data_IF_832229146912
#
_entry.id   IF_832229146912
#
_cell.length_a   1.000
_cell.length_b   1.000
_cell.length_c   1.000
_cell.angle_alpha   90.00
_cell.angle_beta   90.00
_cell.angle_gamma   90.00
#
_symmetry.space_group_name_H-M   'P 1'
#
loop_
_entity.id
_entity.type
_entity.pdbx_description
1 polymer ?
#
# COMPACT_ATOMS: atom_id res chain seq x y z
N UNK A 1 -2.53 18.09 -8.91
CA UNK A 1 -3.21 17.60 -7.80
C UNK A 1 -1.66 17.55 -7.22
N UNK A 2 -2.39 18.30 -5.19
CA UNK A 2 -1.30 17.97 -4.62
C UNK A 2 -1.84 16.60 -4.08
N UNK A 3 -0.63 16.08 -3.45
CA UNK A 3 -0.51 14.43 -3.99
C UNK A 3 0.73 14.25 -2.83
N UNK A 4 0.52 13.67 -1.60
CA UNK A 4 1.37 13.31 -0.52
C UNK A 4 1.36 11.48 -0.53
N UNK A 5 2.52 10.89 -0.70
CA UNK A 5 2.91 9.64 -1.22
C UNK A 5 3.48 9.20 0.50
N UNK A 6 2.82 8.25 0.84
CA UNK A 6 3.45 7.27 2.11
C UNK A 6 3.89 5.88 1.98
N UNK A 7 4.47 5.05 2.41
CA UNK A 7 4.72 3.75 2.26
C UNK A 7 5.04 3.48 3.78
N UNK A 8 4.73 2.38 4.54
CA UNK A 8 5.12 1.80 5.58
C UNK A 8 6.20 0.26 5.05
N UNK A 9 7.09 0.12 6.06
CA UNK A 9 7.50 -1.20 5.83
C UNK A 9 7.05 -1.77 7.45
N UNK A 10 6.38 -2.88 6.73
CA UNK A 10 5.72 -3.97 7.75
C UNK A 10 6.79 -4.36 8.37
N UNK A 11 6.22 -5.05 9.82
CA UNK A 11 7.06 -5.41 10.50
C UNK A 11 6.75 -5.07 12.21
N UNK A 12 7.02 -6.36 13.10
CA UNK A 12 7.01 -6.00 14.04
C UNK A 12 7.31 -4.93 15.25
N UNK A 13 5.85 -4.17 15.23
CA UNK A 13 6.35 -3.23 16.21
C UNK A 13 7.10 -3.15 17.67
N UNK A 14 6.87 -4.00 18.15
CA UNK A 14 6.87 -4.70 19.06
C UNK A 14 8.84 -4.89 19.45
N UNK A 15 9.31 -4.84 18.36
CA UNK A 15 10.57 -4.98 17.92
C UNK A 15 11.09 -4.41 17.41
N UNK A 16 10.84 -2.52 17.08
CA UNK A 16 11.12 -1.89 16.89
C UNK A 16 11.35 -2.25 14.70
N UNK A 17 10.30 -2.79 14.43
CA UNK A 17 10.94 -3.30 12.86
C UNK A 17 9.71 -3.13 12.22
N UNK A 18 9.33 -1.51 12.25
CA UNK A 18 8.10 -1.18 11.63
C UNK A 18 8.72 0.53 11.05
N UNK A 19 8.36 0.93 10.08
CA UNK A 19 9.02 2.10 9.74
C UNK A 19 7.92 2.72 7.94
N UNK A 20 8.39 4.13 8.32
CA UNK A 20 7.59 4.59 7.33
C UNK A 20 8.57 5.98 6.67
N UNK A 21 7.93 5.96 5.98
CA UNK A 21 8.41 6.99 4.97
C UNK A 21 7.16 8.22 4.29
N UNK A 22 7.57 9.06 3.94
CA UNK A 22 6.57 10.13 3.54
C UNK A 22 6.95 11.51 2.41
N UNK A 23 6.41 11.50 1.24
CA UNK A 23 6.89 12.74 0.46
C UNK A 23 5.50 13.42 -0.48
N UNK A 24 5.73 15.02 0.07
CA UNK A 24 5.20 15.60 -1.48
C UNK A 24 5.27 15.61 -2.61
N UNK A 25 4.55 15.34 -3.64
CA UNK A 25 4.67 14.98 -5.23
C UNK A 25 5.39 16.40 -5.27
N UNK A 26 5.29 17.55 -4.88
CA UNK A 26 5.96 18.84 -5.34
C UNK A 26 7.61 18.72 -4.97
N UNK A 27 8.18 18.25 -4.54
CA UNK A 27 9.72 18.08 -4.42
C UNK A 27 9.81 18.28 -2.54
N UNK A 28 8.87 18.57 -2.06
CA UNK A 28 9.26 19.08 -0.70
C UNK A 28 9.68 17.73 -0.08
N UNK A 29 10.61 18.47 1.11
CA UNK A 29 11.74 17.54 2.05
C UNK A 29 10.96 16.25 2.54
N UNK A 30 11.77 15.15 2.77
CA UNK A 30 10.80 13.72 2.70
C UNK A 30 10.28 13.56 4.44
N UNK A 31 9.48 12.57 5.21
CA UNK A 31 8.89 12.75 6.50
C UNK A 31 9.41 11.41 6.92
N UNK A 32 10.12 10.89 7.45
CA UNK A 32 10.01 9.60 7.82
C UNK A 32 10.06 8.95 9.78
N UNK A 33 9.58 8.31 10.30
CA UNK A 33 9.28 7.89 11.07
C UNK A 33 9.09 6.03 11.58
N UNK A 34 9.02 5.83 12.72
CA UNK A 34 9.08 4.44 12.95
C UNK A 34 7.79 4.24 14.16
N UNK A 35 6.65 4.94 14.57
CA UNK A 35 5.85 5.21 15.02
C UNK A 35 4.11 5.12 14.31
N UNK A 36 3.70 3.70 13.90
CA UNK A 36 2.31 3.73 13.31
C UNK A 36 1.40 4.83 12.98
N UNK A 37 1.60 4.95 14.56
CA UNK A 37 0.55 6.10 15.58
C UNK A 37 0.57 7.52 14.17
N UNK A 38 2.56 7.58 14.37
CA UNK A 38 2.42 9.09 13.40
C UNK A 38 2.68 9.26 12.09
N UNK A 39 2.50 7.94 11.19
CA UNK A 39 1.98 8.11 10.11
C UNK A 39 0.62 7.97 9.86
N UNK A 40 -0.45 7.34 10.82
CA UNK A 40 -1.83 8.17 10.92
C UNK A 40 -1.93 9.25 11.02
N UNK A 41 -1.42 9.38 12.21
CA UNK A 41 -1.51 11.26 12.10
C UNK A 41 -1.10 11.72 10.75
N UNK A 42 -0.01 11.70 10.46
CA UNK A 42 0.15 12.38 8.85
C UNK A 42 -0.83 12.54 7.89
N UNK A 43 -0.74 10.86 7.22
CA UNK A 43 -2.04 10.43 6.45
C UNK A 43 -3.62 11.00 6.59
N UNK A 44 -4.02 11.40 7.81
CA UNK A 44 -5.03 11.51 8.30
C UNK A 44 -5.07 13.55 8.00
N UNK A 45 -3.91 14.34 8.41
CA UNK A 45 -3.71 15.53 8.66
C UNK A 45 -4.10 15.91 6.98
N UNK A 46 -3.25 15.14 6.24
CA UNK A 46 -3.57 15.54 4.99
C UNK A 46 -4.51 15.15 4.21
N UNK A 47 -5.49 14.35 4.38
CA UNK A 47 -6.98 13.82 4.13
C UNK A 47 -7.82 14.75 4.46
N UNK A 48 -7.50 15.22 5.78
CA UNK A 48 -8.39 16.34 6.20
C UNK A 48 -8.36 17.96 5.65
N UNK A 49 -6.81 17.79 5.02
CA UNK A 49 -6.92 19.17 4.46
C UNK A 49 -7.64 19.26 3.27
N UNK A 50 -8.22 18.04 2.69
CA UNK A 50 -8.56 17.47 1.21
C UNK A 50 -7.49 17.22 0.13
N UNK A 51 -6.45 17.05 0.93
CA UNK A 51 -5.26 16.28 -0.18
C UNK A 51 -5.43 14.91 -0.53
N UNK A 52 -5.24 14.73 -1.83
CA UNK A 52 -4.96 13.33 -2.41
C UNK A 52 -3.78 12.62 -2.01
N UNK A 53 -4.01 11.65 -1.31
CA UNK A 53 -2.91 10.88 -0.44
C UNK A 53 -2.86 8.96 -0.85
N UNK A 54 -1.59 8.86 -1.21
CA UNK A 54 -1.50 7.28 -1.71
C UNK A 54 -0.59 6.81 -0.43
N UNK A 55 -1.03 5.84 -0.17
CA UNK A 55 -0.72 5.02 0.92
C UNK A 55 0.20 3.23 0.64
N UNK A 56 1.15 3.09 0.73
CA UNK A 56 1.54 1.81 0.60
C UNK A 56 2.26 1.16 1.75
N UNK A 57 2.11 0.24 1.47
CA UNK A 57 2.52 -1.43 2.40
C UNK A 57 4.04 -1.97 2.38
N UNK A 58 5.10 -2.46 2.49
CA UNK A 58 5.37 -3.34 1.92
C UNK A 58 5.56 -4.78 2.12
N UNK A 59 4.14 -4.85 1.71
CA UNK A 59 3.59 -6.28 1.95
C UNK A 59 2.40 -7.13 1.18
N UNK A 60 2.35 -7.90 0.36
CA UNK A 60 1.64 -8.65 -0.49
C UNK A 60 -0.16 -8.31 -0.12
N UNK A 61 -0.55 -7.16 -1.20
CA UNK A 61 -1.96 -6.25 -0.46
C UNK A 61 -3.40 -7.02 -1.39
N UNK A 62 -3.01 -8.10 -2.46
CA UNK A 62 -3.67 -8.65 -2.52
C UNK A 62 -3.24 -10.14 -3.15
N UNK A 63 -4.42 -11.20 -3.37
CA UNK A 63 -3.75 -12.61 -3.64
C UNK A 63 -4.24 -13.18 -5.02
N UNK A 64 -3.30 -14.04 -6.14
CA UNK A 64 -4.47 -14.53 -6.87
C UNK A 64 -5.96 -15.37 -6.47
N UNK A 65 -6.60 -15.17 -7.60
CA UNK A 65 -8.05 -15.78 -7.07
C UNK A 65 -8.08 -17.20 -8.55
N UNK A 66 -7.20 -17.71 -8.80
CA UNK A 66 -7.50 -18.27 -9.94
C UNK A 66 -8.75 -19.37 -10.17
N UNK A 67 -9.27 -19.67 -11.04
CA UNK A 67 -10.31 -21.13 -11.76
C UNK A 67 -9.85 -22.27 -11.64
N UNK A 68 -8.41 -22.42 -11.66
CA UNK A 68 -8.15 -23.43 -11.91
C UNK A 68 -7.81 -24.01 -10.32
N UNK A 69 -7.37 -25.28 -9.57
CA UNK A 69 -6.93 -25.53 -8.80
C UNK A 69 -5.19 -25.34 -8.59
N UNK A 70 -4.89 -26.23 -10.17
CA UNK A 70 -3.44 -26.54 -10.65
C UNK A 70 -2.89 -25.07 -10.43
N UNK A 71 -3.46 -23.79 -10.23
CA UNK A 71 -2.69 -22.26 -9.89
C UNK A 71 -2.87 -21.79 -8.43
N UNK A 72 -3.30 -22.81 -7.68
CA UNK A 72 -3.16 -22.29 -6.13
C UNK A 72 -1.61 -22.35 -5.69
N UNK A 73 -1.20 -21.16 -5.03
CA UNK A 73 0.04 -21.00 -4.55
C UNK A 73 1.27 -20.73 -5.60
N UNK A 74 0.58 -20.79 -6.95
CA UNK A 74 1.50 -20.08 -7.41
C UNK A 74 2.24 -18.50 -7.42
N UNK A 75 3.49 -18.01 -7.93
CA UNK A 75 3.88 -16.79 -8.14
C UNK A 75 2.78 -15.66 -8.46
N UNK A 76 2.92 -14.82 -8.19
CA UNK A 76 2.04 -13.58 -9.03
C UNK A 76 2.45 -13.06 -10.12
N UNK A 77 1.93 -13.25 -11.35
CA UNK A 77 2.35 -12.64 -12.51
C UNK A 77 3.57 -11.49 -12.49
N UNK A 78 4.35 -11.50 -12.28
CA UNK A 78 5.79 -10.43 -12.12
C UNK A 78 6.67 -10.95 -11.09
N UNK A 79 6.17 -11.97 -10.50
CA UNK A 79 7.23 -12.04 -9.21
C UNK A 79 8.25 -13.22 -9.29
N UNK A 80 8.18 -14.15 -10.56
CA UNK A 80 8.95 -14.98 -11.06
C UNK A 80 8.27 -16.30 -11.11
N UNK A 81 9.16 -17.01 -10.16
CA UNK A 81 8.71 -18.71 -10.29
C UNK A 81 8.38 -19.38 -8.66
N UNK A 82 8.48 -18.48 -7.61
CA UNK A 82 8.45 -18.78 -6.19
C UNK A 82 7.12 -18.33 -6.19
N UNK A 83 6.21 -19.08 -5.31
CA UNK A 83 5.30 -19.09 -4.73
C UNK A 83 5.12 -17.82 -4.45
N UNK A 84 4.19 -16.95 -4.29
CA UNK A 84 3.35 -15.44 -3.65
C UNK A 84 3.67 -15.52 -1.92
N UNK A 85 3.19 -16.77 -1.36
CA UNK A 85 2.84 -17.58 0.09
C UNK A 85 4.56 -18.19 0.31
N UNK A 86 5.63 -18.42 -0.65
CA UNK A 86 7.10 -18.58 0.33
C UNK A 86 7.84 -18.47 0.77
N UNK A 87 8.14 -18.80 2.11
CA UNK A 87 8.68 -17.97 3.11
C UNK A 87 8.60 -16.88 3.08
N UNK A 88 9.47 -15.85 2.91
CA UNK A 88 9.06 -14.34 4.02
C UNK A 88 7.62 -13.66 3.54
N UNK A 89 7.67 -14.37 2.19
CA UNK A 89 5.85 -13.49 1.93
C UNK A 89 4.41 -13.90 2.85
N UNK A 90 4.43 -14.67 3.31
CA UNK A 90 3.43 -15.04 3.59
C UNK A 90 3.41 -14.83 5.08
N UNK A 91 4.61 -14.60 5.69
CA UNK A 91 5.10 -13.87 7.13
C UNK A 91 4.63 -12.21 7.30
N UNK A 92 5.24 -12.10 5.85
CA UNK A 92 5.08 -10.26 5.79
C UNK A 92 3.42 -9.93 5.39
N UNK A 93 2.74 -10.36 4.58
CA UNK A 93 1.40 -10.69 4.50
C UNK A 93 0.52 -10.69 5.73
N UNK A 94 0.82 -11.31 6.53
CA UNK A 94 0.38 -11.76 7.95
C UNK A 94 0.38 -10.39 8.84
N UNK A 95 1.59 -10.07 8.90
CA UNK A 95 2.07 -9.15 9.74
C UNK A 95 1.20 -7.66 9.46
N UNK A 96 1.23 -7.36 7.28
CA UNK A 96 1.04 -6.21 6.80
C UNK A 96 -0.81 -6.21 6.97
N UNK A 97 -1.27 -7.52 6.85
CA UNK A 97 -3.03 -7.43 6.68
C UNK A 97 -3.20 -6.73 8.58
N UNK A 98 -2.58 -7.29 9.48
CA UNK A 98 -2.89 -6.25 10.87
C UNK A 98 -2.15 -4.50 10.92
N UNK A 99 -1.35 -4.36 10.51
CA UNK A 99 -0.75 -3.61 10.04
C UNK A 99 -1.98 -2.62 9.66
N UNK A 100 -2.15 -2.80 8.37
CA UNK A 100 -2.94 -1.97 7.03
C UNK A 100 -4.87 -2.24 7.67
N UNK A 101 -5.08 -3.13 8.19
CA UNK A 101 -5.97 -2.95 8.63
C UNK A 101 -6.60 -2.01 10.07
N UNK A 102 -5.66 -2.06 11.18
CA UNK A 102 -5.37 -1.30 12.33
C UNK A 102 -5.29 0.39 11.43
N UNK A 103 -4.13 0.74 10.58
CA UNK A 103 -3.97 2.41 10.03
C UNK A 103 -5.43 2.24 9.43
N UNK A 104 -5.95 1.83 8.76
CA UNK A 104 -6.89 2.30 8.00
C UNK A 104 -8.38 2.31 8.79
N UNK A 105 -8.00 1.55 10.11
CA UNK A 105 -9.89 1.78 10.84
C UNK A 105 -9.02 2.95 11.47
N UNK A 106 -7.90 3.29 12.02
CA UNK A 106 -7.70 4.65 12.70
C UNK A 106 -7.92 6.10 11.69
N UNK A 107 -7.61 5.73 10.42
CA UNK A 107 -7.22 6.68 9.49
C UNK A 107 -9.11 6.84 9.12
N UNK A 108 -9.64 6.03 9.16
CA UNK A 108 -11.80 6.16 9.11
C UNK A 108 -12.32 6.87 10.41
N UNK A 109 -11.59 6.15 11.20
CA UNK A 109 -12.15 6.70 12.71
C UNK A 109 -11.82 8.42 12.76
N UNK A 110 -10.71 9.03 12.24
CA UNK A 110 -10.08 10.26 12.69
C UNK A 110 -10.71 11.26 11.37
N UNK A 111 -10.75 10.75 10.03
CA UNK A 111 -11.20 11.77 9.44
C UNK A 111 -12.52 11.73 8.85
N UNK A 112 -13.41 12.49 8.45
CA UNK A 112 -14.45 13.27 8.38
C UNK A 112 -15.14 14.32 7.87
N UNK A 113 -15.52 14.38 6.67
CA UNK A 113 -16.50 12.90 6.16
C UNK A 113 -15.32 11.63 5.81
N UNK A 114 -15.90 10.95 5.63
CA UNK A 114 -15.21 9.63 4.67
C UNK A 114 -14.94 10.19 3.57
N UNK A 115 -13.20 9.79 3.29
CA UNK A 115 -12.58 9.99 2.30
C UNK A 115 -12.65 8.93 0.95
N UNK A 116 -13.43 9.06 0.15
CA UNK A 116 -13.30 8.09 -1.57
C UNK A 116 -11.93 7.09 -1.43
N UNK A 117 -12.11 5.91 -1.36
CA UNK A 117 -10.91 5.10 -1.43
C UNK A 117 -10.57 3.93 -2.83
N UNK A 118 -9.69 4.04 -2.63
CA UNK A 118 -9.36 3.79 -4.41
C UNK A 118 -8.19 2.68 -4.23
N UNK A 119 -8.42 1.52 -5.04
CA UNK A 119 -6.96 0.96 -5.48
C UNK A 119 -6.46 1.10 -6.96
N UNK A 120 -7.58 1.51 -7.58
CA UNK A 120 -6.99 2.09 -8.98
C UNK A 120 -6.31 3.81 -9.07
N UNK A 121 -5.22 3.60 -9.88
CA UNK A 121 -4.70 4.97 -10.16
C UNK A 121 -5.29 5.84 -10.98
N UNK A 122 -6.25 5.59 -12.25
CA UNK A 122 -6.73 6.33 -12.95
C UNK A 122 -8.02 7.04 -12.29
N UNK A 123 -8.50 6.13 -11.24
CA UNK A 123 -9.99 6.59 -10.82
C UNK A 123 -9.70 7.41 -9.81
N UNK A 124 -8.47 7.45 -9.04
CA UNK A 124 -7.91 8.33 -8.06
C UNK A 124 -7.51 9.86 -8.83
N UNK A 125 -6.64 9.36 -9.29
CA UNK A 125 -6.03 10.76 -10.28
C UNK A 125 -7.62 11.42 -10.92
N UNK A 126 -8.73 10.96 -11.49
CA UNK A 126 -9.98 11.45 -11.75
C UNK A 126 -10.44 12.27 -10.63
N UNK A 127 -10.22 11.82 -9.19
CA UNK A 127 -11.44 12.11 -8.06
C UNK A 127 -10.29 13.17 -7.85
N UNK A 128 -8.87 13.87 -7.62
CA UNK A 128 -8.06 14.51 -6.97
C UNK A 128 -7.81 14.67 -5.95
N UNK A 129 -9.03 13.84 -5.08
CA UNK A 129 -8.83 13.40 -3.65
C UNK A 129 -9.01 12.36 -3.24
N UNK A 130 -8.94 11.91 -2.03
CA UNK A 130 -9.20 10.45 -1.19
C UNK A 130 -8.19 9.47 -0.86
N UNK A 131 -8.51 8.53 -0.34
CA UNK A 131 -6.92 7.50 -0.45
C UNK A 131 -6.48 6.25 -1.80
N UNK A 132 -5.93 6.64 -2.22
CA UNK A 132 -5.18 5.31 -2.70
C UNK A 132 -3.94 4.20 -1.92
N UNK A 133 -4.08 3.18 -2.18
CA UNK A 133 -4.08 2.10 -1.70
C UNK A 133 -3.39 1.38 -2.70
N UNK A 134 -1.95 0.91 -1.97
CA UNK A 134 -0.69 0.85 -3.05
C UNK A 134 0.31 -0.34 -2.65
N UNK A 135 0.39 -1.60 -2.98
CA UNK A 135 1.79 -1.90 -2.75
C UNK A 135 3.54 -1.88 -3.05
N UNK A 136 4.10 -1.80 -2.21
CA UNK A 136 5.50 -1.69 -2.30
C UNK A 136 6.32 -2.92 -2.42
N UNK A 137 7.04 -3.38 -3.84
CA UNK A 137 7.83 -4.53 -3.87
C UNK A 137 9.57 -4.43 -3.69
N UNK A 138 9.77 -3.71 -2.40
CA UNK A 138 11.12 -3.65 -1.75
C UNK A 138 11.65 -5.20 -1.78
N UNK A 139 12.89 -5.56 -2.99
CA UNK A 139 13.60 -6.61 -2.77
C UNK A 139 15.18 -6.65 -3.50
N UNK A 140 15.86 -7.63 -2.62
CA UNK A 140 16.92 -7.74 -3.06
C UNK A 140 18.26 -6.80 -2.38
N UNK A 141 19.23 -6.29 -2.99
CA UNK A 141 20.38 -5.38 -2.46
C UNK A 141 20.12 -3.92 -2.11
N UNK A 142 18.80 -3.62 -1.96
CA UNK A 142 18.18 -2.58 -2.46
C UNK A 142 17.49 -2.50 -0.97
N UNK A 143 17.17 -3.27 -0.13
CA UNK A 143 16.96 -3.30 1.38
C UNK A 143 18.21 -2.32 1.92
N UNK A 144 17.27 -1.47 2.37
CA UNK A 144 18.41 -0.75 2.76
C UNK A 144 19.11 -1.02 4.31
N UNK A 145 19.93 -0.30 5.23
CA UNK A 145 20.38 -0.87 6.58
C UNK A 145 18.96 -0.27 7.53
N UNK A 146 17.95 0.07 6.90
CA UNK A 146 16.84 0.49 8.42
C UNK A 146 15.46 0.70 7.61
N UNK A 147 14.42 0.38 8.48
CA UNK A 147 13.10 -0.08 7.83
C UNK A 147 12.50 1.53 7.16
N UNK A 148 13.32 2.41 7.87
CA UNK A 148 12.54 4.19 6.97
C UNK A 148 13.16 4.35 5.59
N UNK A 149 14.54 3.51 5.68
CA UNK A 149 15.38 3.49 4.30
C UNK A 149 14.12 2.53 3.39
N UNK A 150 13.70 1.47 3.60
CA UNK A 150 13.44 0.56 2.88
C UNK A 150 11.84 1.40 2.35
N UNK A 151 11.02 1.44 3.51
CA UNK A 151 10.00 2.90 3.12
C UNK A 151 10.40 4.04 2.29
N UNK A 152 11.28 4.75 2.18
CA UNK A 152 11.98 6.23 1.74
C UNK A 152 11.92 5.39 0.24
N UNK A 153 12.96 4.23 0.08
CA UNK A 153 13.08 3.77 -1.33
C UNK A 153 11.59 3.80 -2.40
N UNK A 154 10.63 2.83 -1.53
CA UNK A 154 8.95 2.91 -2.24
C UNK A 154 8.74 3.86 -2.22
N UNK A 155 8.35 4.93 -1.86
CA UNK A 155 8.22 6.27 -1.95
C UNK A 155 8.86 7.04 -3.20
N UNK A 156 10.41 7.14 -3.27
CA UNK A 156 10.84 7.38 -4.14
C UNK A 156 10.78 6.61 -5.34
N UNK A 157 10.21 5.33 -5.74
CA UNK A 157 10.44 4.27 -6.66
C UNK A 157 8.25 5.18 -7.41
N UNK A 158 7.24 5.55 -6.03
CA UNK A 158 6.12 5.79 -6.43
C UNK A 158 6.77 7.36 -7.04
N UNK A 159 6.85 8.22 -6.56
CA UNK A 159 7.63 9.16 -7.43
C UNK A 159 8.36 9.50 -8.84
N UNK A 160 8.70 8.52 -8.70
CA UNK A 160 9.50 8.23 -9.98
C UNK A 160 8.56 7.66 -11.21
N UNK A 161 8.16 7.10 -11.03
CA UNK A 161 6.52 6.20 -11.89
C UNK A 161 5.44 7.12 -12.27
N UNK A 162 5.63 8.21 -11.33
CA UNK A 162 4.50 9.41 -12.19
C UNK A 162 5.13 10.16 -13.72
N UNK A 163 4.06 10.38 -13.78
CA UNK A 163 2.52 10.52 -13.43
C UNK A 163 1.80 9.34 -14.29
N UNK A 164 2.34 8.03 -14.15
CA UNK A 164 1.62 7.14 -14.56
C UNK A 164 2.39 5.49 -14.41
N UNK A 165 1.91 5.74 -12.58
CA UNK A 165 2.82 4.43 -11.99
C UNK A 165 1.54 3.60 -12.57
N UNK A 166 0.60 3.56 -13.03
CA UNK A 166 -0.09 2.01 -13.47
C UNK A 166 0.72 0.98 -14.34
N UNK A 167 1.30 2.28 -15.47
CA UNK A 167 2.01 1.64 -16.59
C UNK A 167 3.27 0.98 -16.00
N UNK A 168 3.67 1.50 -14.60
CA UNK A 168 4.88 0.33 -14.05
C UNK A 168 4.77 -0.11 -12.81
N UNK A 169 3.53 -0.54 -13.22
CA UNK A 169 2.97 -1.77 -11.86
C UNK A 169 3.41 -3.01 -12.58
N UNK A 170 4.22 -4.25 -11.74
CA UNK A 170 5.31 -4.50 -11.65
C UNK A 170 5.08 -6.17 -11.62
N UNK A 171 3.14 -6.40 -10.89
CA UNK A 171 2.42 -7.10 -10.89
C UNK A 171 1.03 -6.77 -11.82
N UNK A 172 0.54 -8.06 -12.53
CA UNK A 172 -1.03 -7.94 -13.31
C UNK A 172 -1.50 -9.68 -13.03
N UNK A 173 -2.48 -9.72 -11.62
CA UNK A 173 -3.20 -10.73 -12.07
C UNK A 173 -4.94 -10.13 -12.31
N UNK A 174 -5.60 -11.27 -13.25
CA UNK A 174 -7.25 -10.90 -13.89
C UNK A 174 -7.92 -11.56 -12.99
N UNK A 175 -7.49 -12.11 -11.68
CA UNK A 175 -8.58 -12.44 -10.58
C UNK A 175 -7.80 -12.40 -9.43
N UNK A 176 -8.41 -11.81 -8.76
CA UNK A 176 -7.44 -11.39 -7.08
C UNK A 176 -8.65 -11.26 -6.23
N UNK A 177 -8.08 -12.09 -5.16
CA UNK A 177 -8.82 -11.51 -3.60
C UNK A 177 -8.09 -10.42 -2.95
N UNK A 178 -9.03 -9.38 -2.92
CA UNK A 178 -8.23 -7.87 -2.50
C UNK A 178 -8.11 -7.72 -0.92
N UNK A 179 -6.60 -8.40 -0.47
CA UNK A 179 -6.95 -8.21 0.94
C UNK A 179 -7.22 -6.33 1.46
N UNK A 180 -6.25 -5.57 0.72
CA UNK A 180 -6.18 -4.36 1.79
C UNK A 180 -8.02 -3.73 1.08
N UNK A 181 -8.88 -3.78 0.60
CA UNK A 181 -10.37 -3.82 0.63
C UNK A 181 -10.92 -4.83 1.48
N UNK A 182 -10.27 -5.73 1.89
CA UNK A 182 -11.23 -6.55 2.42
C UNK A 182 -10.60 -5.77 4.54
N UNK A 183 -9.62 -5.43 4.39
CA UNK A 183 -8.93 -4.75 5.60
C UNK A 183 -9.76 -3.47 5.36
N UNK A 184 -10.24 -2.72 4.51
CA UNK A 184 -11.06 -1.18 4.38
C UNK A 184 -12.77 -1.81 4.59
N UNK A 185 -13.09 -2.86 3.99
CA UNK A 185 -14.40 -3.34 4.48
C UNK A 185 -14.46 -3.57 6.35
N UNK A 186 -13.66 -3.82 6.76
CA UNK A 186 -13.38 -4.29 7.91
C UNK A 186 -13.54 -3.12 9.17
N UNK A 187 -12.53 -2.01 8.64
CA UNK A 187 -12.11 -0.49 9.14
C UNK A 187 -13.22 0.23 9.18
N UNK A 188 -14.22 0.02 8.05
CA UNK A 188 -15.78 1.06 8.18
C UNK A 188 -15.75 1.19 6.72
N UNK A 189 -15.24 1.13 5.83
CA UNK A 189 -14.89 2.07 4.16
C UNK A 189 -16.35 1.47 3.64
N UNK A 190 -17.16 1.80 3.30
CA UNK A 190 -18.57 1.00 2.85
C UNK A 190 -17.77 0.94 0.93
N UNK A 191 -17.16 1.32 0.56
CA UNK A 191 -17.06 1.84 -0.66
C UNK A 191 -16.25 0.32 -1.33
N UNK A 192 -15.65 -0.14 -0.40
CA UNK A 192 -14.35 -0.98 -0.82
C UNK A 192 -15.00 -2.08 -1.02
N UNK A 193 -16.32 -2.31 -0.39
CA UNK A 193 -17.00 -3.67 -1.49
C UNK A 193 -16.94 -3.82 -2.60
N UNK A 194 -16.97 -3.44 -3.12
CA UNK A 194 -16.62 -3.00 -4.77
C UNK A 194 -15.65 -3.21 -5.77
N UNK A 195 -14.29 -3.09 -4.29
CA UNK A 195 -13.15 -3.37 -4.75
C UNK A 195 -12.42 -4.77 -4.67
N UNK A 196 -13.24 -5.67 -3.51
CA UNK A 196 -12.59 -7.14 -3.66
C UNK A 196 -12.33 -7.63 -4.28
N UNK A 197 -12.09 -7.55 -5.26
CA UNK A 197 -12.08 -8.26 -6.72
C UNK A 197 -11.02 -7.25 -7.41
N UNK A 198 -10.32 -6.17 -7.44
CA UNK A 198 -9.97 -4.99 -7.86
C UNK A 198 -7.82 -5.46 -7.18
N UNK A 199 -7.16 -5.79 -8.06
CA UNK A 199 -5.84 -5.18 -7.80
C UNK A 199 -5.65 -3.77 -7.42
N UNK A 200 -4.50 -3.53 -6.50
CA UNK A 200 -4.23 -2.43 -6.17
C UNK A 200 -2.80 -2.72 -7.43
N UNK A 201 -2.56 -1.10 -7.04
CA UNK A 201 -1.09 -1.16 -7.78
C UNK A 201 0.11 -1.58 -7.26
N UNK A 202 1.06 -2.44 -7.70
CA UNK A 202 2.23 -2.99 -7.40
C UNK A 202 3.50 -1.90 -7.65
N UNK A 203 4.33 -1.14 -7.16
CA UNK A 203 5.79 -0.85 -7.25
C UNK A 203 6.85 -1.00 -7.07
N UNK A 204 8.06 -1.72 -8.00
CA UNK A 204 9.16 -1.96 -7.33
C UNK A 204 10.29 -0.95 -7.22
N UNK A 205 10.96 -1.06 -6.06
CA UNK A 205 12.00 -0.03 -5.46
C UNK A 205 12.71 -0.91 -5.33
#
# INVERSE_FOLDING_TARGET
MQLAIYCADVGSIARGRFGWAGRLADGSLPESGTSIEDLVAQVSAKLKGGMAVALGFECPLFVPHPRQPSELTRARRGEGSRPWCAGAGAGALAVGLTESAWVLSRVHDEVSPEPAFFVSWPEFQRSRRGLLLWEAFVTGPAKAGSHENDAMLAVDAFVAALPNPDAKSIISEPSVFSLVAAAALRAGWRDAASLINHPCLVLAA
#
